data_IF_610941665382
#
_entry.id   IF_610941665382
#
_cell.length_a   1.000
_cell.length_b   1.000
_cell.length_c   1.000
_cell.angle_alpha   90.00
_cell.angle_beta   90.00
_cell.angle_gamma   90.00
#
_symmetry.space_group_name_H-M   'P 1'
#
loop_
_entity.id
_entity.type
_entity.pdbx_description
1 polymer ?
#
# COMPACT_ATOMS: atom_id res chain seq x y z
N UNK A 1 -20.75 2.94 -5.62
CA UNK A 1 -20.52 4.43 -6.56
C UNK A 1 -19.74 5.24 -7.70
N UNK A 2 -19.82 6.16 -7.62
CA UNK A 2 -18.46 6.53 -8.82
C UNK A 2 -17.33 7.25 -8.49
N UNK A 3 -17.18 7.62 -7.08
CA UNK A 3 -16.20 7.97 -5.61
C UNK A 3 -15.58 6.81 -5.86
N UNK A 4 -15.85 5.70 -5.61
CA UNK A 4 -15.59 4.76 -4.87
C UNK A 4 -14.98 3.58 -6.43
N UNK A 5 -15.55 3.83 -7.38
CA UNK A 5 -14.46 3.38 -8.36
C UNK A 5 -13.43 4.02 -9.02
N UNK A 6 -13.46 5.71 -8.95
CA UNK A 6 -12.38 6.44 -9.09
C UNK A 6 -11.31 5.93 -8.00
N UNK A 7 -11.72 5.98 -6.81
CA UNK A 7 -10.74 5.46 -5.78
C UNK A 7 -9.86 4.44 -5.63
N UNK A 8 -10.75 2.90 -6.85
CA UNK A 8 -10.12 2.02 -6.80
C UNK A 8 -9.43 1.59 -8.11
N UNK A 9 -9.61 2.92 -9.04
CA UNK A 9 -9.12 2.40 -10.21
C UNK A 9 -7.50 2.65 -10.47
N UNK A 10 -6.47 1.55 -11.45
CA UNK A 10 -5.30 2.22 -11.20
C UNK A 10 -5.08 3.79 -12.04
N UNK A 11 -5.48 4.41 -12.64
CA UNK A 11 -5.40 5.51 -13.28
C UNK A 11 -5.51 6.37 -12.15
N UNK A 12 -5.92 6.71 -11.09
CA UNK A 12 -6.22 7.92 -10.23
C UNK A 12 -4.86 7.79 -9.16
N UNK A 13 -4.21 6.56 -9.03
CA UNK A 13 -2.65 6.16 -8.71
C UNK A 13 -3.19 6.53 -7.27
N UNK A 14 -3.84 6.17 -6.28
CA UNK A 14 -4.31 6.32 -5.22
C UNK A 14 -3.15 5.67 -4.52
N UNK A 15 -2.67 6.52 -3.29
CA UNK A 15 -1.62 6.04 -2.56
C UNK A 15 -2.15 4.90 -1.71
N UNK A 16 -1.48 4.06 -1.55
CA UNK A 16 -1.93 3.08 -0.54
C UNK A 16 -0.81 2.57 0.72
N UNK A 17 -0.74 2.46 2.13
CA UNK A 17 0.65 2.24 2.78
C UNK A 17 -0.06 1.54 3.75
N UNK A 18 0.99 0.11 3.70
CA UNK A 18 0.90 -1.19 3.98
C UNK A 18 2.21 -0.73 5.19
N UNK A 19 1.83 -1.44 6.06
CA UNK A 19 2.87 -2.43 6.86
C UNK A 19 3.32 -3.86 6.96
N UNK A 20 3.98 -3.95 6.34
CA UNK A 20 4.94 -5.89 6.15
C UNK A 20 5.57 -6.28 7.50
N UNK A 21 5.12 -7.51 8.00
CA UNK A 21 6.43 -8.10 8.88
C UNK A 21 7.07 -9.12 7.74
N UNK A 22 8.64 -9.13 7.65
CA UNK A 22 8.91 -10.26 6.89
C UNK A 22 8.94 -11.59 7.76
N UNK A 23 9.36 -12.44 7.40
CA UNK A 23 9.80 -13.76 8.16
C UNK A 23 11.64 -13.82 8.59
N UNK A 24 12.35 -13.05 8.05
CA UNK A 24 13.44 -12.35 7.98
C UNK A 24 13.90 -11.33 7.46
N UNK A 25 15.07 -10.98 8.19
CA UNK A 25 15.59 -9.77 7.59
C UNK A 25 16.46 -9.00 6.23
N UNK A 26 15.82 -7.99 5.68
CA UNK A 26 16.07 -7.81 4.22
C UNK A 26 16.96 -7.15 4.09
N UNK A 27 17.67 -7.96 3.24
CA UNK A 27 18.99 -6.80 2.34
C UNK A 27 18.56 -5.98 1.50
N UNK A 28 19.47 -4.87 2.07
CA UNK A 28 19.59 -3.44 1.41
C UNK A 28 19.29 -3.26 -0.16
N UNK A 29 20.15 -5.02 -1.09
CA UNK A 29 20.14 -4.62 -2.71
C UNK A 29 18.77 -5.08 -3.06
N UNK A 30 18.02 -6.21 -2.49
CA UNK A 30 17.03 -7.11 -2.49
C UNK A 30 15.50 -5.39 -1.94
N UNK A 31 15.73 -4.68 -0.97
CA UNK A 31 14.92 -3.86 -0.99
C UNK A 31 14.87 -2.68 -1.91
N UNK A 32 16.23 -2.01 -2.17
CA UNK A 32 16.47 -1.53 -3.59
C UNK A 32 15.92 -2.15 -5.11
N UNK A 33 16.08 -3.77 -5.04
CA UNK A 33 15.47 -4.33 -6.40
C UNK A 33 14.35 -3.66 -6.29
N UNK A 34 13.09 -4.20 -5.46
CA UNK A 34 11.90 -4.17 -4.97
C UNK A 34 11.18 -3.19 -5.14
N UNK A 35 11.82 -1.59 -4.68
CA UNK A 35 11.47 -0.51 -5.15
C UNK A 35 11.22 0.04 -5.96
N UNK A 36 12.44 -0.34 -7.12
CA UNK A 36 12.09 -0.14 -8.51
C UNK A 36 11.82 -1.11 -9.14
N UNK A 37 10.71 -1.64 -8.68
CA UNK A 37 9.57 -2.45 -9.81
C UNK A 37 10.40 -3.80 -10.12
N UNK A 38 9.31 -4.60 -10.09
CA UNK A 38 9.57 -6.64 -10.31
C UNK A 38 8.47 -6.73 -11.20
N UNK A 39 9.07 -8.05 -11.77
CA UNK A 39 8.00 -8.76 -12.82
C UNK A 39 7.24 -9.21 -11.98
N UNK A 40 6.01 -9.72 -12.04
CA UNK A 40 4.72 -10.49 -11.53
C UNK A 40 4.11 -10.75 -12.65
N UNK A 41 3.33 -11.44 -12.72
CA UNK A 41 2.18 -11.77 -13.49
C UNK A 41 2.36 -11.69 -15.08
N UNK A 42 3.56 -11.55 -15.45
CA UNK A 42 3.92 -11.43 -17.13
C UNK A 42 3.92 -9.59 -16.93
N UNK A 43 3.91 -8.73 -16.30
CA UNK A 43 4.12 -7.15 -16.17
C UNK A 43 4.88 -6.78 -15.26
N UNK A 44 5.86 -5.67 -15.11
CA UNK A 44 6.61 -5.27 -14.33
C UNK A 44 5.73 -4.43 -13.80
N UNK A 45 5.72 -4.44 -11.96
CA UNK A 45 5.32 -3.66 -10.92
C UNK A 45 5.77 -2.05 -11.53
N UNK A 46 4.64 -0.99 -10.81
CA UNK A 46 5.26 0.51 -11.04
C UNK A 46 6.23 0.64 -9.44
N UNK A 47 7.27 1.45 -9.86
CA UNK A 47 8.30 1.51 -8.77
C UNK A 47 7.60 2.06 -7.57
N UNK A 48 7.84 1.67 -6.25
CA UNK A 48 7.33 2.00 -5.20
C UNK A 48 8.67 2.37 -4.24
N UNK A 49 7.94 3.11 -2.64
CA UNK A 49 8.80 3.81 -1.80
C UNK A 49 8.05 2.24 -0.55
N UNK A 50 9.69 1.63 -0.43
CA UNK A 50 9.83 0.58 0.48
C UNK A 50 10.62 0.91 1.62
N UNK A 51 10.34 1.57 3.07
CA UNK A 51 11.13 2.24 4.31
C UNK A 51 11.28 0.99 4.85
N UNK A 52 12.27 0.22 5.78
CA UNK A 52 12.51 -0.57 7.29
C UNK A 52 12.29 0.57 7.89
N UNK A 53 11.32 0.32 8.73
CA UNK A 53 10.89 0.85 9.85
C UNK A 53 12.30 0.56 11.16
N UNK A 54 12.11 -1.24 11.39
CA UNK A 54 13.00 -1.59 12.30
C UNK A 54 13.21 -3.04 11.85
N UNK A 55 14.19 -3.80 12.38
CA UNK A 55 14.11 -5.01 12.84
C UNK A 55 13.16 -5.71 14.01
N UNK A 56 12.61 -6.47 13.85
CA UNK A 56 11.53 -7.08 14.83
C UNK A 56 11.83 -8.58 14.42
N UNK A 57 12.08 -8.94 16.06
CA UNK A 57 12.97 -10.24 16.47
C UNK A 57 13.84 -10.89 15.37
N UNK A 58 13.07 -11.55 14.20
CA UNK A 58 14.72 -12.26 13.22
C UNK A 58 13.86 -11.53 12.22
N UNK A 59 13.05 -10.51 12.00
CA UNK A 59 12.48 -10.01 10.61
C UNK A 59 12.19 -8.48 10.54
N UNK A 60 12.22 -8.03 9.00
CA UNK A 60 11.95 -6.74 9.02
C UNK A 60 10.61 -6.46 8.32
N UNK A 61 10.43 -5.04 9.78
CA UNK A 61 9.35 -4.24 9.92
C UNK A 61 8.92 -3.16 8.68
N UNK A 62 8.32 -3.14 7.07
CA UNK A 62 8.39 -2.54 6.21
C UNK A 62 7.19 -1.64 6.71
N UNK A 63 8.18 -0.43 6.07
CA UNK A 63 6.40 0.49 5.16
C UNK A 63 6.49 0.25 3.76
N UNK A 64 5.15 0.50 3.14
CA UNK A 64 5.49 0.01 1.91
C UNK A 64 4.13 0.96 1.24
N UNK A 65 4.45 1.78 0.51
CA UNK A 65 3.81 2.90 -0.45
C UNK A 65 3.44 2.27 -1.60
N UNK A 66 2.29 1.88 -1.73
CA UNK A 66 2.15 1.61 -3.57
C UNK A 66 0.85 2.23 -4.01
N UNK A 67 0.71 2.79 -5.20
CA UNK A 67 0.18 3.63 -6.35
C UNK A 67 -0.77 2.58 -7.17
N UNK A 68 -0.66 1.48 -6.81
CA UNK A 68 -1.04 -0.03 -7.82
C UNK A 68 -1.39 -0.76 -6.96
N UNK A 69 -2.53 -1.38 -7.30
CA UNK A 69 -3.12 -2.55 -6.40
C UNK A 69 -3.12 -4.02 -7.34
N UNK A 70 -2.22 -4.55 -7.56
CA UNK A 70 -2.76 -6.06 -7.89
C UNK A 70 -2.64 -6.92 -7.16
N UNK A 71 -3.17 -8.01 -6.76
CA UNK A 71 -3.96 -9.22 -6.55
C UNK A 71 -2.94 -9.69 -5.87
N UNK A 72 -3.17 -9.88 -4.47
CA UNK A 72 -1.89 -10.02 -3.23
C UNK A 72 -0.30 -9.67 -4.12
N UNK A 73 -0.17 -8.29 -4.31
CA UNK A 73 1.06 -7.90 -5.26
C UNK A 73 1.89 -8.08 -4.15
N UNK A 74 1.73 -7.26 -2.74
CA UNK A 74 3.30 -7.29 -1.89
C UNK A 74 3.59 -8.63 -1.69
N UNK A 75 2.83 -9.36 -0.92
CA UNK A 75 3.15 -10.71 -1.11
C UNK A 75 4.31 -11.68 -2.22
N UNK A 76 3.83 -11.22 -3.88
CA UNK A 76 4.28 -12.04 -4.72
C UNK A 76 5.58 -11.12 -4.89
N UNK A 77 5.44 -9.99 -4.51
CA UNK A 77 6.89 -9.19 -4.77
C UNK A 77 8.08 -9.66 -3.84
N UNK A 78 7.59 -9.85 -2.16
CA UNK A 78 8.51 -10.88 -1.14
C UNK A 78 8.98 -11.85 -1.77
N UNK A 79 7.88 -12.77 -2.08
CA UNK A 79 8.14 -14.36 -2.62
C UNK A 79 9.57 -14.40 -3.67
N UNK A 80 8.88 -13.47 -4.69
CA UNK A 80 10.13 -13.68 -5.69
C UNK A 80 11.58 -13.43 -5.45
N UNK A 81 11.62 -13.12 -4.03
CA UNK A 81 13.24 -12.98 -3.68
C UNK A 81 13.12 -13.61 -1.94
N UNK A 82 12.31 -14.70 -2.11
CA UNK A 82 12.39 -15.56 -0.88
C UNK A 82 12.47 -15.27 0.41
N UNK A 83 11.56 -13.83 0.25
CA UNK A 83 11.22 -13.55 1.70
C UNK A 83 9.38 -13.74 2.09
N UNK A 84 8.62 -14.63 3.22
CA UNK A 84 7.83 -14.50 3.62
C UNK A 84 6.71 -13.43 3.89
N UNK A 85 5.72 -12.88 4.19
CA UNK A 85 5.11 -11.39 4.66
C UNK A 85 3.99 -12.33 5.82
N UNK A 86 4.79 -12.30 7.25
CA UNK A 86 4.13 -13.08 8.00
C UNK A 86 3.18 -12.01 8.26
N UNK A 87 3.14 -10.71 8.16
CA UNK A 87 1.91 -9.81 8.74
C UNK A 87 1.59 -8.94 7.55
N UNK A 88 0.65 -8.51 7.42
CA UNK A 88 0.45 -7.66 6.29
C UNK A 88 -0.82 -6.72 6.86
N UNK A 89 -0.87 -5.56 7.04
CA UNK A 89 -1.58 -4.46 7.03
C UNK A 89 -1.49 -3.27 6.03
N UNK A 90 -2.91 -2.79 5.93
CA UNK A 90 -3.38 -1.39 5.33
C UNK A 90 -3.43 -0.76 6.15
N UNK A 91 -2.11 0.28 6.64
CA UNK A 91 -2.59 1.30 7.56
C UNK A 91 -2.73 2.51 6.89
N UNK A 92 -3.16 2.67 5.85
CA UNK A 92 -3.35 4.23 4.89
C UNK A 92 -4.43 3.46 3.83
N UNK A 93 -5.28 4.22 3.26
CA UNK A 93 -5.84 4.34 2.41
C UNK A 93 -6.33 5.84 1.97
N UNK A 94 -5.77 6.18 0.35
CA UNK A 94 -5.74 7.90 0.02
C UNK A 94 -5.67 8.64 1.65
N UNK A 95 -4.52 8.63 1.77
CA UNK A 95 -4.70 9.30 3.06
C UNK A 95 -5.50 9.03 4.34
N UNK A 96 -6.45 8.75 4.34
CA UNK A 96 -7.06 7.82 5.55
C UNK A 96 -6.11 7.15 6.06
N UNK A 97 -6.29 6.82 7.66
CA UNK A 97 -5.99 5.98 8.49
C UNK A 97 -7.28 5.63 9.53
N UNK A 98 -7.01 4.46 10.06
CA UNK A 98 -7.85 3.94 10.91
C UNK A 98 -7.69 4.68 12.21
N UNK A 99 -6.58 5.33 12.61
CA UNK A 99 -6.20 5.52 13.85
C UNK A 99 -7.27 6.33 14.69
N UNK A 100 -7.31 5.30 15.43
CA UNK A 100 -8.46 5.22 17.57
C UNK A 100 -9.69 4.49 17.10
N UNK A 101 -9.69 3.88 16.16
CA UNK A 101 -10.69 2.68 15.30
C UNK A 101 -10.29 1.35 16.20
N UNK A 102 -10.81 -0.09 16.48
CA UNK A 102 -10.06 -1.13 17.31
C UNK A 102 -10.88 -1.54 16.29
N UNK A 103 -10.19 -2.95 15.96
CA UNK A 103 -10.60 -3.82 15.43
C UNK A 103 -12.11 -4.38 15.33
N UNK A 104 -12.65 -3.98 13.89
CA UNK A 104 -14.27 -4.70 13.48
C UNK A 104 -14.81 -3.49 13.81
N UNK A 105 -13.89 -2.27 14.71
CA UNK A 105 -15.30 -0.78 14.45
C UNK A 105 -14.83 -0.19 12.73
N UNK A 106 -15.84 0.89 12.85
CA UNK A 106 -16.31 1.89 11.96
C UNK A 106 -16.54 3.06 12.26
N UNK A 107 -16.10 4.19 11.30
CA UNK A 107 -17.16 5.19 11.79
C UNK A 107 -17.47 6.32 10.65
N UNK A 108 -18.52 7.21 10.10
CA UNK A 108 -18.46 7.76 9.30
C UNK A 108 -17.28 9.25 9.27
N UNK A 109 -16.50 9.00 7.69
CA UNK A 109 -15.84 9.91 7.34
C UNK A 109 -16.28 11.44 7.64
N UNK A 110 -15.41 12.48 8.17
CA UNK A 110 -15.60 13.66 7.85
C UNK A 110 -16.38 14.29 6.79
N UNK A 111 -16.97 15.73 6.66
CA UNK A 111 -17.03 16.12 5.63
C UNK A 111 -15.87 16.48 4.68
N UNK A 112 -14.62 16.87 5.58
CA UNK A 112 -12.82 16.76 4.69
C UNK A 112 -12.69 16.24 4.40
N UNK A 113 -12.83 14.76 5.54
CA UNK A 113 -12.07 13.77 4.74
C UNK A 113 -12.70 13.34 3.46
N UNK A 114 -14.32 13.11 3.25
CA UNK A 114 -14.69 13.04 1.73
C UNK A 114 -14.79 14.11 0.97
N UNK A 115 -14.01 15.75 1.49
CA UNK A 115 -13.88 16.54 0.20
C UNK A 115 -11.92 15.91 0.09
N UNK A 116 -11.43 15.86 1.03
CA UNK A 116 -9.93 15.55 0.42
C UNK A 116 -10.28 14.10 -0.67
N UNK A 117 -11.14 13.03 -0.15
CA UNK A 117 -10.95 11.96 -1.09
C UNK A 117 -11.89 12.30 -2.33
N UNK A 118 -12.67 12.97 -3.03
CA UNK A 118 -13.13 14.08 -4.10
C UNK A 118 -11.80 14.18 -4.74
N UNK A 119 -10.59 15.44 -3.88
CA UNK A 119 -9.90 16.18 -4.48
C UNK A 119 -8.97 15.17 -5.40
N UNK A 120 -8.41 13.96 -4.80
CA UNK A 120 -7.72 12.74 -4.97
C UNK A 120 -7.83 12.26 -6.49
N UNK A 121 -9.01 12.29 -6.51
CA UNK A 121 -9.66 12.04 -8.56
C UNK A 121 -10.20 12.72 -8.92
N UNK A 122 -10.14 13.88 -8.68
CA UNK A 122 -10.81 15.18 -9.63
C UNK A 122 -11.97 14.79 -9.65
N UNK A 123 -12.91 14.55 -8.19
CA UNK A 123 -14.33 14.39 -8.72
C UNK A 123 -15.45 15.30 -8.59
N UNK A 124 -15.66 16.19 -9.78
CA UNK A 124 -16.67 17.38 -10.38
C UNK A 124 -15.53 17.98 -10.64
N UNK A 125 -14.75 18.01 -11.62
CA UNK A 125 -14.28 18.91 -12.18
C UNK A 125 -13.83 18.13 -13.53
N UNK A 126 -15.33 18.14 -14.28
CA UNK A 126 -15.88 18.14 -15.48
C UNK A 126 -16.36 19.46 -16.09
N UNK A 127 -15.16 20.48 -16.19
CA UNK A 127 -15.77 22.05 -16.42
C UNK A 127 -14.13 22.08 -17.88
#
# INVERSE_FOLDING_TARGET
GELSNRLLHPNYKVTKVYRALLDRVIRPVDLFRLSNGVELDGRKTQPCKITELRIVDNGSLLQIELKEGRNRQIRKMFELFNYHVEELERISFAGLKATGLQQGEWRYLTKDEVNRLKEIVHYGNQR
#
